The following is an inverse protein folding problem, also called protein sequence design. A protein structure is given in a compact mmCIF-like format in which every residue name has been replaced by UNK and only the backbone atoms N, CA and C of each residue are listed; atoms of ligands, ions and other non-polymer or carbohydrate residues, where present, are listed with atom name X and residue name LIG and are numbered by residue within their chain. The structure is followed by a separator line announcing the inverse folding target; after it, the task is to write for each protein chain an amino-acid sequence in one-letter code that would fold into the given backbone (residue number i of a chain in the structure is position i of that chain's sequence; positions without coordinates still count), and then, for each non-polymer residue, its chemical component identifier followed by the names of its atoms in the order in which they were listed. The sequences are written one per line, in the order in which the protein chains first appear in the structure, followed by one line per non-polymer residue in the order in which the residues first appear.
data_IF_305214250317
#
_entry.id   IF_305214250317
#
_cell.length_a   1.000
_cell.length_b   1.000
_cell.length_c   1.000
_cell.angle_alpha   90.00
_cell.angle_beta   90.00
_cell.angle_gamma   90.00
#
_symmetry.space_group_name_H-M   'P 1'
#
loop_
_entity.id
_entity.type
_entity.pdbx_description
1 polymer ?
#
# COMPACT_ATOMS: atom_id res chain seq x y z
N UNK A 1 -7.35 1.44 -9.19
CA UNK A 1 -6.27 2.62 -8.99
C UNK A 1 -5.75 2.59 -10.24
N UNK A 2 -6.11 3.60 -11.23
CA UNK A 2 -5.00 3.85 -12.50
C UNK A 2 -3.88 4.88 -11.74
N UNK A 3 -2.62 4.27 -12.25
CA UNK A 3 -1.67 4.92 -12.02
C UNK A 3 -1.34 6.14 -13.43
N UNK A 4 -0.27 7.29 -13.13
CA UNK A 4 -0.18 8.39 -13.80
C UNK A 4 1.07 7.83 -14.49
N UNK A 5 1.25 7.57 -15.80
CA UNK A 5 1.88 7.25 -16.80
C UNK A 5 3.14 7.69 -16.73
N UNK A 6 4.32 7.18 -17.50
CA UNK A 6 5.26 8.08 -17.32
C UNK A 6 6.10 8.89 -16.68
N UNK A 7 6.22 8.71 -15.36
CA UNK A 7 6.48 8.94 -13.96
C UNK A 7 7.89 7.99 -13.42
N UNK A 8 9.08 8.84 -13.01
CA UNK A 8 10.41 8.27 -12.47
C UNK A 8 10.53 8.27 -11.38
N UNK A 9 11.34 7.02 -10.83
CA UNK A 9 12.25 7.89 -9.77
C UNK A 9 13.51 8.40 -9.73
N UNK A 10 13.45 8.80 -9.03
CA UNK A 10 15.45 9.63 -9.60
C UNK A 10 16.09 8.72 -10.15
N UNK A 11 16.28 7.26 -9.98
CA UNK A 11 18.03 6.73 -9.83
C UNK A 11 17.28 6.57 -11.67
N UNK A 12 15.89 6.83 -12.20
CA UNK A 12 15.48 6.84 -13.56
C UNK A 12 14.51 5.42 -13.71
N UNK A 13 14.33 4.83 -12.60
CA UNK A 13 13.32 3.31 -12.83
C UNK A 13 11.87 3.77 -13.06
N UNK A 14 10.92 3.60 -13.78
CA UNK A 14 9.69 3.69 -14.11
C UNK A 14 8.69 3.66 -12.20
N UNK A 15 7.72 4.26 -12.06
CA UNK A 15 6.74 3.81 -11.21
C UNK A 15 5.61 3.05 -12.18
N UNK A 16 5.64 2.14 -11.16
CA UNK A 16 4.46 1.38 -11.70
C UNK A 16 3.79 0.41 -10.54
N UNK A 17 2.81 -0.60 -11.13
CA UNK A 17 1.79 -1.28 -10.21
C UNK A 17 2.78 -2.14 -9.27
N UNK A 18 4.04 -2.34 -9.89
CA UNK A 18 4.99 -3.60 -8.77
C UNK A 18 5.48 -2.65 -7.67
N UNK A 19 5.86 -1.41 -8.09
CA UNK A 19 6.16 -0.91 -7.21
C UNK A 19 5.47 -0.29 -5.65
N UNK A 20 3.97 0.07 -5.87
CA UNK A 20 3.00 0.23 -5.76
C UNK A 20 3.07 -1.28 -4.30
N UNK A 21 2.85 -2.00 -5.18
CA UNK A 21 2.77 -3.39 -4.00
C UNK A 21 3.82 -3.52 -3.26
N UNK A 22 5.37 -3.49 -3.63
CA UNK A 22 5.99 -3.55 -2.73
C UNK A 22 6.61 -2.26 -1.86
N UNK A 23 5.81 -1.46 -1.91
CA UNK A 23 6.00 -0.17 -0.92
C UNK A 23 4.89 -1.19 -0.03
N UNK A 24 3.71 -1.23 -0.36
CA UNK A 24 3.09 -2.25 1.06
C UNK A 24 3.22 -3.40 1.36
N UNK A 25 3.98 -4.12 0.93
CA UNK A 25 4.55 -5.69 1.23
C UNK A 25 5.27 -4.59 2.31
N UNK A 26 6.34 -4.46 1.96
CA UNK A 26 7.62 -3.59 3.07
C UNK A 26 6.58 -3.12 4.23
N UNK A 27 5.59 -2.31 3.95
CA UNK A 27 5.25 -2.18 5.26
C UNK A 27 4.07 -3.06 6.05
N UNK A 28 3.71 -3.88 5.36
CA UNK A 28 2.77 -4.74 5.69
C UNK A 28 3.85 -5.96 6.94
N UNK A 29 4.60 -6.35 5.88
CA UNK A 29 5.44 -7.21 6.33
C UNK A 29 6.67 -6.68 7.55
N UNK A 30 6.70 -5.77 7.65
CA UNK A 30 7.50 -5.19 8.60
C UNK A 30 7.50 -5.94 10.39
N UNK A 31 7.78 -5.92 10.99
CA UNK A 31 8.04 -6.34 12.26
C UNK A 31 8.74 -5.38 13.56
N UNK A 32 8.71 -4.47 13.09
CA UNK A 32 9.34 -2.95 13.94
C UNK A 32 8.06 -2.51 14.11
N UNK A 33 7.71 -2.51 15.13
CA UNK A 33 6.20 -1.88 15.40
C UNK A 33 6.24 -0.76 15.77
N UNK A 34 7.12 0.36 16.09
CA UNK A 34 6.94 1.77 16.76
C UNK A 34 7.70 2.18 15.68
N UNK A 35 8.41 1.74 14.65
CA UNK A 35 9.04 2.69 13.27
C UNK A 35 7.38 2.57 12.11
N UNK A 36 6.96 1.54 12.03
CA UNK A 36 5.50 1.20 11.46
C UNK A 36 4.71 1.46 12.27
N UNK A 37 4.02 2.24 12.90
CA UNK A 37 3.13 2.30 13.87
C UNK A 37 1.79 2.79 12.69
N UNK A 38 2.23 3.68 12.16
CA UNK A 38 1.28 4.37 11.17
C UNK A 38 0.01 3.69 10.35
N UNK A 39 0.95 2.26 9.92
CA UNK A 39 0.70 1.44 9.11
C UNK A 39 -0.51 0.27 9.95
N UNK A 40 -0.16 -0.14 11.24
CA UNK A 40 -0.69 -0.75 11.80
C UNK A 40 -2.31 -0.18 12.47
N UNK A 41 -1.90 1.35 12.76
CA UNK A 41 -3.15 2.11 13.34
C UNK A 41 -4.18 2.07 12.08
N UNK A 42 -3.60 2.31 10.82
CA UNK A 42 -4.19 2.85 9.70
C UNK A 42 -4.88 1.47 8.93
N UNK A 43 -4.38 0.35 8.98
CA UNK A 43 -4.99 -0.41 8.35
C UNK A 43 -5.41 -1.89 9.21
N UNK A 44 -5.29 -1.42 10.52
CA UNK A 44 -6.17 -2.90 11.65
C UNK A 44 -5.42 -3.67 12.01
N UNK A 45 -3.68 -3.43 12.00
CA UNK A 45 -2.53 -4.66 11.96
C UNK A 45 -1.69 -4.41 10.96
N UNK A 46 -0.27 -5.76 10.72
CA UNK A 46 0.15 -6.23 9.92
C UNK A 46 -0.22 -7.50 9.27
N UNK A 47 0.78 -8.06 8.47
CA UNK A 47 0.07 -9.00 7.63
C UNK A 47 -0.27 -10.32 8.36
N UNK A 48 -1.28 -10.99 8.25
CA UNK A 48 -1.73 -12.35 9.42
C UNK A 48 -2.71 -11.88 10.69
N UNK A 49 -2.34 -10.57 10.88
CA UNK A 49 -3.15 -10.06 12.30
C UNK A 49 -4.26 -10.48 12.05
N UNK A 50 -5.27 -10.52 12.89
CA UNK A 50 -7.13 -10.45 12.65
C UNK A 50 -7.57 -9.41 12.21
N UNK A 51 -6.87 -7.97 12.81
CA UNK A 51 -7.42 -7.01 12.76
C UNK A 51 -6.69 -6.11 11.27
N UNK A 52 -5.94 -6.50 10.68
CA UNK A 52 -5.56 -6.48 8.98
C UNK A 52 -6.68 -6.15 8.08
N UNK A 53 -6.56 -5.04 7.68
CA UNK A 53 -7.85 -4.77 6.70
C UNK A 53 -7.85 -4.91 5.05
N UNK A 54 -6.40 -4.98 4.46
CA UNK A 54 -6.24 -5.37 3.22
C UNK A 54 -5.95 -6.87 3.13
N UNK A 55 -6.74 -7.38 2.16
CA UNK A 55 -6.60 -8.86 1.91
C UNK A 55 -5.54 -9.11 0.87
N UNK A 56 -5.63 -7.99 -0.31
CA UNK A 56 -4.48 -8.67 -0.82
C UNK A 56 -4.66 -7.40 -1.54
N UNK A 57 -3.71 -7.00 -2.70
CA UNK A 57 -2.96 -6.32 -3.35
C UNK A 57 -2.53 -6.76 -4.76
N UNK A 58 -2.96 -6.68 -5.89
CA UNK A 58 -2.78 -6.93 -7.42
C UNK A 58 -2.99 -6.06 -8.05
N UNK A 59 -1.63 -6.68 -8.94
CA UNK A 59 -1.36 -5.70 -10.45
C UNK A 59 -2.42 -5.94 -11.33
N UNK A 60 -3.06 -5.21 -12.36
CA UNK A 60 -3.87 -5.67 -13.20
C UNK A 60 -3.41 -4.77 -14.19
N UNK A 61 -2.16 -5.10 -15.25
CA UNK A 61 -1.63 -4.22 -15.86
C UNK A 61 -0.56 -3.55 -15.41
N UNK A 62 0.22 -2.66 -15.77
CA UNK A 62 1.79 -2.25 -15.22
C UNK A 62 1.38 -0.78 -14.49
N UNK A 63 0.17 -0.24 -15.29
CA UNK A 63 -0.32 0.46 -14.35
C UNK A 63 -1.91 1.04 -13.90
N UNK A 64 -2.33 -0.32 -13.46
CA UNK A 64 -3.17 -0.61 -12.66
C UNK A 64 -3.09 -1.44 -11.21
N UNK A 65 -3.63 -0.87 -10.27
CA UNK A 65 -3.56 -1.43 -8.97
C UNK A 65 -5.13 -2.06 -8.17
N UNK A 66 -5.28 -3.12 -8.09
CA UNK A 66 -6.63 -3.28 -7.33
C UNK A 66 -6.34 -3.62 -5.80
N UNK A 67 -6.91 -2.95 -4.84
CA UNK A 67 -6.80 -3.27 -3.18
C UNK A 67 -8.50 -4.07 -3.69
N UNK A 68 -8.17 -5.33 -2.23
CA UNK A 68 -9.17 -5.84 -1.94
C UNK A 68 -9.10 -5.70 -0.36
N UNK A 69 -10.89 -5.40 0.04
CA UNK A 69 -10.40 -5.28 1.63
C UNK A 69 -11.41 -6.50 2.18
N UNK A 70 -10.81 -7.06 3.43
CA UNK A 70 -11.70 -7.78 3.78
C UNK A 70 -13.14 -7.20 4.86
N UNK A 71 -12.97 -6.22 4.79
CA UNK A 71 -14.20 -5.22 5.19
C UNK A 71 -14.33 -3.55 4.50
N UNK A 72 -15.20 -2.86 4.85
CA UNK A 72 -15.54 -1.74 4.45
C UNK A 72 -15.03 -0.76 4.82
N UNK A 73 -13.86 0.05 4.68
CA UNK A 73 -13.25 0.86 5.87
C UNK A 73 -13.18 2.62 4.90
N UNK A 74 -14.25 2.72 5.02
CA UNK A 74 -14.36 4.53 4.76
C UNK A 74 -13.00 5.21 4.79
N UNK A 75 -11.98 5.58 5.90
CA UNK A 75 -10.90 6.59 5.23
C UNK A 75 -10.14 5.43 4.74
N UNK A 76 -10.06 4.86 3.69
CA UNK A 76 -8.99 4.32 2.89
C UNK A 76 -8.74 5.18 2.05
N UNK A 77 -9.56 5.73 1.48
CA UNK A 77 -8.96 6.67 0.43
C UNK A 77 -7.81 7.78 1.37
N UNK A 78 -8.34 8.35 2.33
CA UNK A 78 -7.51 9.55 3.40
C UNK A 78 -6.29 8.79 3.59
N UNK A 79 -6.50 7.38 3.97
CA UNK A 79 -4.92 6.64 4.64
C UNK A 79 -3.86 6.36 3.63
N UNK A 80 -4.33 6.16 2.24
CA UNK A 80 -3.13 5.49 1.24
C UNK A 80 -2.94 7.27 0.98
N UNK A 81 -3.21 8.27 0.88
CA UNK A 81 -2.78 9.58 1.12
C UNK A 81 -1.93 10.33 1.55
N UNK A 82 -1.69 9.63 2.59
CA UNK A 82 -0.55 10.18 3.56
C UNK A 82 0.72 10.03 3.35
N UNK A 83 1.56 10.75 3.68
CA UNK A 83 2.93 10.69 3.35
C UNK A 83 3.80 10.03 3.90
N UNK A 84 3.28 9.07 4.76
CA UNK A 84 4.12 7.88 4.65
C UNK A 84 4.11 6.52 3.52
N UNK A 85 3.03 6.78 3.32
CA UNK A 85 2.77 6.08 1.92
C UNK A 85 3.03 6.86 0.34
N UNK A 86 3.40 7.84 0.57
CA UNK A 86 3.70 8.19 -0.67
C UNK A 86 5.60 7.48 -1.22
N UNK A 87 5.53 7.45 -2.57
CA UNK A 87 6.65 6.38 -3.17
C UNK A 87 6.99 7.09 -4.64
#
# INVERSE_FOLDING_TARGET
FELEEGVKFHDGEKFNADAVIKNFERWAKSKDEEKFYYYKSMFGGFEGDEGHVIESIKADGEYKVVFKLKRPQAPFLKNIAMSPFAI
#
